data_IF_581267471477
#
_entry.id   IF_581267471477
#
_cell.length_a   1.000
_cell.length_b   1.000
_cell.length_c   1.000
_cell.angle_alpha   90.00
_cell.angle_beta   90.00
_cell.angle_gamma   90.00
#
_symmetry.space_group_name_H-M   'P 1'
#
loop_
_entity.id
_entity.type
_entity.pdbx_description
1 polymer ?
#
# COMPACT_ATOMS: atom_id res chain seq x y z
N UNK A 1 12.77 11.12 7.20
CA UNK A 1 12.03 9.53 6.93
C UNK A 1 12.14 9.87 5.64
N UNK A 2 12.14 9.15 4.10
CA UNK A 2 11.81 9.35 2.98
C UNK A 2 10.33 8.30 2.74
N UNK A 3 9.53 9.34 3.16
CA UNK A 3 8.00 9.02 3.01
C UNK A 3 7.32 8.12 1.48
N UNK A 4 8.25 8.40 0.55
CA UNK A 4 7.98 7.46 -0.86
C UNK A 4 8.32 5.94 -0.49
N UNK A 5 9.47 5.54 0.58
CA UNK A 5 9.45 4.12 1.18
C UNK A 5 8.64 3.88 1.51
N UNK A 6 8.04 4.76 2.84
CA UNK A 6 7.36 4.21 3.76
C UNK A 6 6.30 3.72 3.07
N UNK A 7 5.63 4.34 2.59
CA UNK A 7 4.47 4.08 1.75
C UNK A 7 4.45 2.78 0.69
N UNK A 8 5.64 2.77 -0.01
CA UNK A 8 5.69 1.79 -0.74
C UNK A 8 5.80 0.36 0.44
N UNK A 9 6.40 0.50 1.87
CA UNK A 9 6.80 -0.67 2.30
C UNK A 9 5.39 -1.06 2.80
N UNK A 10 4.44 0.13 3.43
CA UNK A 10 3.22 0.49 3.43
C UNK A 10 2.86 -1.05 2.42
N UNK A 11 2.79 -0.78 1.35
CA UNK A 11 1.87 -1.70 0.11
C UNK A 11 2.20 -2.93 0.08
N UNK A 12 3.92 -3.08 0.81
CA UNK A 12 3.99 -4.26 0.53
C UNK A 12 3.28 -5.46 1.35
N UNK A 13 3.36 -4.31 2.73
CA UNK A 13 2.57 -5.11 4.00
C UNK A 13 1.33 -5.40 3.66
N UNK A 14 0.84 -4.78 3.22
CA UNK A 14 -0.52 -4.93 3.18
C UNK A 14 -1.10 -6.04 2.15
N UNK A 15 -0.48 -6.17 0.91
CA UNK A 15 -0.03 -7.35 0.32
C UNK A 15 -0.43 -8.59 0.87
N UNK A 16 0.69 -8.81 1.99
CA UNK A 16 1.12 -9.42 2.73
C UNK A 16 0.05 -10.14 3.31
N UNK A 17 -0.34 -8.92 4.17
CA UNK A 17 -1.78 -9.31 4.62
C UNK A 17 -3.08 -9.52 3.98
N UNK A 18 -3.35 -9.12 2.77
CA UNK A 18 -4.22 -9.49 2.25
C UNK A 18 -4.03 -11.52 1.40
N UNK A 19 -2.96 -11.76 1.39
CA UNK A 19 -2.39 -12.96 1.04
C UNK A 19 -2.59 -13.85 2.26
N UNK A 20 -2.87 -13.75 3.45
CA UNK A 20 -2.40 -14.83 5.00
C UNK A 20 -3.76 -14.25 5.50
N UNK A 21 -4.88 -12.95 5.14
CA UNK A 21 -6.11 -13.42 5.57
C UNK A 21 -7.21 -14.38 4.99
N UNK A 22 -8.10 -14.66 5.65
CA UNK A 22 -9.04 -16.09 5.00
C UNK A 22 -10.75 -15.03 4.73
N UNK A 23 -10.80 -14.07 5.80
CA UNK A 23 -12.18 -13.08 5.55
C UNK A 23 -11.85 -12.58 4.22
N UNK A 24 -12.64 -13.16 3.61
CA UNK A 24 -13.45 -11.86 2.20
C UNK A 24 -12.74 -10.96 2.26
N UNK A 25 -13.82 -9.72 3.23
CA UNK A 25 -13.91 -8.65 3.05
C UNK A 25 -12.68 -7.86 3.39
N UNK A 26 -12.11 -8.68 4.81
CA UNK A 26 -11.02 -7.95 4.81
C UNK A 26 -9.89 -7.82 4.25
N UNK A 27 -9.55 -9.48 3.34
CA UNK A 27 -8.35 -9.50 2.86
C UNK A 27 -8.82 -8.72 1.20
N UNK A 28 -10.02 -8.17 0.63
CA UNK A 28 -10.34 -6.55 -0.15
C UNK A 28 -9.75 -6.16 0.13
N UNK A 29 -9.73 -5.64 1.49
CA UNK A 29 -9.91 -3.88 2.04
C UNK A 29 -8.01 -3.78 2.16
N UNK A 30 -7.70 -5.02 2.64
CA UNK A 30 -5.99 -5.14 2.57
C UNK A 30 -5.45 -5.09 1.44
N UNK A 31 -5.69 -5.05 0.13
CA UNK A 31 -5.46 -5.35 -1.13
C UNK A 31 -5.74 -3.29 -1.64
N UNK A 32 -7.01 -2.99 -1.71
CA UNK A 32 -7.71 -1.39 -2.00
C UNK A 32 -6.62 -0.98 -1.06
N UNK A 33 -6.09 -1.02 0.10
CA UNK A 33 -5.37 0.00 1.22
C UNK A 33 -3.97 -0.51 0.44
N UNK A 34 -3.25 -1.12 -0.46
CA UNK A 34 -2.10 -1.37 -0.38
C UNK A 34 -1.90 -0.69 -1.78
N UNK A 35 -3.61 -0.88 -2.45
CA UNK A 35 -3.09 0.18 -4.24
C UNK A 35 -3.06 1.21 -3.92
N UNK A 36 -4.14 2.28 -2.94
CA UNK A 36 -3.71 3.52 -2.37
C UNK A 36 -2.55 3.76 -2.00
N UNK A 37 -1.64 2.54 -1.03
CA UNK A 37 -0.35 3.30 -0.79
C UNK A 37 0.53 3.69 -1.32
N UNK A 38 0.85 2.51 -3.01
CA UNK A 38 1.29 2.70 -4.12
C UNK A 38 1.07 3.76 -4.77
N UNK A 39 -0.47 4.07 -5.09
CA UNK A 39 -0.27 5.25 -5.66
C UNK A 39 -0.43 6.16 -5.09
N UNK A 40 -0.34 6.59 -3.71
CA UNK A 40 -0.05 7.62 -2.74
C UNK A 40 1.80 8.18 -2.98
N UNK A 41 2.50 6.63 -2.59
CA UNK A 41 4.00 7.23 -2.94
C UNK A 41 4.05 7.64 -4.56
N UNK A 42 3.69 6.89 -5.49
CA UNK A 42 3.87 7.68 -6.81
C UNK A 42 3.54 9.31 -6.58
N UNK A 43 2.61 9.59 -6.22
CA UNK A 43 2.30 10.87 -6.24
C UNK A 43 2.94 12.21 -5.26
N UNK A 44 3.39 11.08 -4.40
CA UNK A 44 4.66 11.76 -3.56
C UNK A 44 6.03 11.83 -3.84
N UNK A 45 6.24 10.77 -4.41
CA UNK A 45 7.38 10.91 -5.26
C UNK A 45 7.89 11.97 -6.91
N UNK A 46 6.56 12.43 -7.53
CA UNK A 46 6.28 13.29 -8.15
C UNK A 46 5.94 14.39 -7.85
N UNK A 47 5.74 15.12 -6.40
CA UNK A 47 5.66 16.49 -6.07
C UNK A 47 6.91 17.27 -6.33
N UNK A 48 7.68 16.98 -6.68
CA UNK A 48 9.38 17.77 -7.19
C UNK A 48 9.61 17.74 -8.10
N UNK A 49 8.90 17.31 -9.26
CA UNK A 49 9.08 17.16 -10.62
C UNK A 49 7.58 18.41 -11.29
#
# INVERSE_FOLDING_TARGET
MNLTAVLHSGFGVAVVAGILVSDTTLRIAAFALGAVLFVAGIVVSRRGD
#
